data_IF_002747765591
#
_entry.id   IF_002747765591
#
_cell.length_a   1.000
_cell.length_b   1.000
_cell.length_c   1.000
_cell.angle_alpha   90.00
_cell.angle_beta   90.00
_cell.angle_gamma   90.00
#
_symmetry.space_group_name_H-M   'P 1'
#
loop_
_entity.id
_entity.type
_entity.pdbx_description
1 polymer ?
#
# COMPACT_ATOMS: atom_id res chain seq x y z
N UNK A 1 -4.48 -16.13 -4.47
CA UNK A 1 -5.70 -14.83 -4.77
C UNK A 1 -5.17 -14.74 -3.61
N UNK A 2 -5.31 -13.34 -3.21
CA UNK A 2 -5.21 -12.62 -1.87
C UNK A 2 -6.56 -12.02 -1.66
N UNK A 3 -7.65 -12.78 -1.34
CA UNK A 3 -9.07 -12.03 -1.60
C UNK A 3 -9.24 -12.28 -0.05
N UNK A 4 -8.85 -11.21 0.84
CA UNK A 4 -10.00 -11.23 2.18
C UNK A 4 -10.16 -9.65 2.85
N UNK A 5 -9.90 -8.85 2.10
CA UNK A 5 -10.52 -7.61 1.99
C UNK A 5 -10.41 -6.76 0.74
N UNK A 6 -11.23 -7.17 -0.18
CA UNK A 6 -11.36 -5.72 -1.37
C UNK A 6 -11.24 -4.64 -0.93
N UNK A 7 -10.05 -4.00 -1.17
CA UNK A 7 -9.90 -2.35 -1.01
C UNK A 7 -10.00 -2.60 -2.76
N UNK A 8 -11.24 -2.32 -2.96
CA UNK A 8 -11.28 -2.12 -4.76
C UNK A 8 -10.29 -0.99 -4.90
N UNK A 9 -8.99 -0.89 -4.84
CA UNK A 9 -8.38 -0.06 -5.47
C UNK A 9 -8.60 0.23 -7.01
N UNK A 10 -8.94 1.47 -7.71
CA UNK A 10 -9.37 1.47 -8.70
C UNK A 10 -8.69 1.07 -9.77
N UNK A 11 -9.34 1.18 -10.95
CA UNK A 11 -8.57 0.58 -12.25
C UNK A 11 -6.99 1.08 -12.63
N UNK A 12 -6.06 0.27 -12.29
CA UNK A 12 -4.77 0.17 -12.37
C UNK A 12 -4.50 1.17 -14.22
N UNK A 13 -3.83 1.70 -14.40
CA UNK A 13 -3.51 1.85 -15.69
C UNK A 13 -2.46 1.03 -16.13
N UNK A 14 -2.61 0.82 -17.44
CA UNK A 14 -1.99 -0.50 -18.16
C UNK A 14 -0.30 0.28 -17.85
N UNK A 15 -0.07 0.92 -17.68
CA UNK A 15 1.16 1.55 -17.54
C UNK A 15 2.19 1.67 -16.51
N UNK A 16 1.47 0.65 -15.36
CA UNK A 16 1.91 0.66 -13.73
C UNK A 16 2.02 -0.78 -13.28
N UNK A 17 2.86 -0.79 -13.09
CA UNK A 17 3.33 -2.50 -12.05
C UNK A 17 2.56 -2.06 -10.69
N UNK A 18 1.41 -2.98 -10.42
CA UNK A 18 0.54 -3.08 -9.35
C UNK A 18 0.88 -4.37 -8.66
N UNK A 19 1.52 -4.68 -7.04
CA UNK A 19 1.72 -5.35 -6.63
C UNK A 19 1.11 -5.39 -5.19
N UNK A 20 0.20 -5.76 -4.74
CA UNK A 20 -0.72 -6.00 -3.52
C UNK A 20 -0.29 -6.97 -2.70
N UNK A 21 0.30 -6.23 -1.39
CA UNK A 21 0.56 -6.92 0.06
C UNK A 21 -0.20 -7.29 0.91
N UNK A 22 0.02 -7.51 1.71
CA UNK A 22 -1.05 -7.97 3.02
C UNK A 22 -1.54 -6.63 3.69
N UNK A 23 -0.52 -5.48 3.60
CA UNK A 23 -0.96 -4.10 4.09
C UNK A 23 -0.85 -3.12 3.51
N UNK A 24 -0.80 -3.09 2.18
CA UNK A 24 -0.43 -2.27 1.03
C UNK A 24 -0.61 -2.56 -0.33
N UNK A 25 -0.92 -1.55 -1.02
CA UNK A 25 -0.44 -1.64 -2.67
C UNK A 25 0.65 -1.16 -3.08
N UNK A 26 1.40 -1.81 -3.67
CA UNK A 26 2.31 -0.81 -4.43
C UNK A 26 2.83 -1.02 -5.97
N UNK A 27 2.67 0.25 -6.54
CA UNK A 27 2.84 0.71 -7.63
C UNK A 27 4.06 1.42 -8.26
N UNK A 28 4.69 0.47 -8.79
CA UNK A 28 5.63 1.17 -10.03
C UNK A 28 5.32 2.38 -11.10
N UNK A 29 4.87 3.49 -11.08
CA UNK A 29 4.33 4.03 -11.96
C UNK A 29 5.92 4.19 -12.97
N UNK A 30 5.67 4.75 -14.75
CA UNK A 30 6.53 4.74 -15.54
C UNK A 30 5.91 5.79 -16.54
N UNK A 31 5.24 5.96 -16.01
CA UNK A 31 3.98 7.02 -17.13
C UNK A 31 4.66 7.92 -17.50
N UNK A 32 5.35 8.58 -16.61
CA UNK A 32 6.59 9.75 -16.83
C UNK A 32 7.92 9.77 -17.14
N UNK A 33 8.14 9.51 -18.42
CA UNK A 33 9.43 9.06 -18.95
C UNK A 33 10.83 9.63 -18.15
N UNK A 34 10.61 11.09 -17.47
CA UNK A 34 11.98 11.61 -16.79
C UNK A 34 11.74 11.14 -14.75
N UNK A 35 10.84 10.40 -14.69
CA UNK A 35 10.56 10.51 -13.05
C UNK A 35 9.98 8.93 -13.06
N UNK A 36 10.55 7.93 -12.72
CA UNK A 36 10.33 6.71 -11.97
C UNK A 36 9.75 6.54 -10.66
N UNK A 37 8.28 6.30 -10.55
CA UNK A 37 7.73 6.73 -9.03
C UNK A 37 7.00 5.21 -8.37
N UNK A 38 7.71 5.10 -7.36
CA UNK A 38 7.39 4.08 -6.79
C UNK A 38 6.34 4.73 -5.46
N UNK A 39 5.14 4.16 -5.85
CA UNK A 39 3.90 4.93 -4.88
C UNK A 39 3.47 3.62 -3.79
N UNK A 40 2.82 3.99 -3.01
CA UNK A 40 2.06 2.79 -2.28
C UNK A 40 0.91 3.35 -1.43
N UNK A 41 -0.44 2.63 -1.11
CA UNK A 41 -1.12 3.19 -0.90
C UNK A 41 -1.41 2.05 0.50
N UNK A 42 -1.31 2.66 1.79
CA UNK A 42 -1.50 1.81 2.78
C UNK A 42 -2.70 1.56 3.10
N UNK A 43 -3.20 0.03 3.77
CA UNK A 43 -4.55 -0.54 4.06
C UNK A 43 -5.50 0.37 4.61
N UNK A 44 -4.77 1.33 5.86
CA UNK A 44 -5.47 1.61 7.06
C UNK A 44 -6.55 3.00 6.32
N UNK A 45 -7.72 3.01 6.30
CA UNK A 45 -9.03 4.37 6.72
C UNK A 45 -9.44 4.94 7.42
N UNK A 46 -9.00 6.24 7.46
CA UNK A 46 -9.68 7.66 8.13
C UNK A 46 -11.79 7.14 8.08
N UNK A 47 -12.33 6.76 8.91
CA UNK A 47 -14.12 7.15 8.66
C UNK A 47 -14.17 7.86 9.47
N UNK A 48 -13.56 8.40 10.28
CA UNK A 48 -13.93 9.89 11.21
C UNK A 48 -12.76 10.91 11.65
N UNK A 49 -13.30 11.82 11.88
CA UNK A 49 -12.39 13.04 11.88
C UNK A 49 -11.41 12.71 12.67
N UNK A 50 -11.69 12.18 14.34
CA UNK A 50 -10.10 11.75 15.19
C UNK A 50 -9.65 11.09 14.08
N UNK A 51 -9.93 9.54 13.60
CA UNK A 51 -8.92 8.79 12.85
C UNK A 51 -8.46 10.05 11.76
N UNK A 52 -8.95 10.48 11.19
CA UNK A 52 -8.41 12.07 10.08
C UNK A 52 -7.31 12.45 10.95
N UNK A 53 -7.34 13.27 12.08
CA UNK A 53 -6.42 13.78 12.82
C UNK A 53 -5.29 12.53 12.76
N UNK A 54 -5.56 11.89 13.36
CA UNK A 54 -4.27 10.93 13.66
C UNK A 54 -3.63 10.84 12.18
N UNK A 55 -4.48 10.37 11.16
CA UNK A 55 -3.15 10.10 9.87
C UNK A 55 -2.88 11.69 9.26
N UNK A 56 -3.20 12.71 9.64
CA UNK A 56 -2.27 14.01 9.14
C UNK A 56 -1.17 13.84 10.50
N UNK A 57 -1.06 13.99 11.42
CA UNK A 57 -0.24 13.98 12.48
C UNK A 57 0.88 12.53 12.20
N UNK A 58 0.72 11.80 11.75
CA UNK A 58 1.10 10.66 11.22
C UNK A 58 2.18 11.03 10.13
N UNK A 59 1.30 11.49 9.29
CA UNK A 59 1.90 11.93 8.05
C UNK A 59 2.76 13.33 8.28
N UNK A 60 2.79 14.01 8.66
CA UNK A 60 3.34 15.59 9.31
C UNK A 60 4.80 14.46 10.34
N UNK A 61 4.53 13.94 10.94
CA UNK A 61 5.82 12.97 11.38
C UNK A 61 6.66 12.68 10.84
N UNK A 62 5.70 11.95 9.34
CA UNK A 62 7.01 11.10 8.38
C UNK A 62 7.79 12.08 7.78
N UNK A 63 7.20 13.28 7.28
CA UNK A 63 7.53 14.27 6.36
C UNK A 63 8.54 14.81 7.10
N UNK A 64 8.48 15.27 8.49
CA UNK A 64 9.54 15.69 9.09
C UNK A 64 10.72 15.08 9.58
N UNK A 65 10.78 13.95 9.57
CA UNK A 65 11.66 12.95 10.60
C UNK A 65 12.71 12.22 9.59
N UNK A 66 11.75 11.77 8.39
CA UNK A 66 12.39 10.70 7.63
C UNK A 66 12.91 11.18 6.27
N UNK A 67 14.24 10.80 6.07
CA UNK A 67 14.23 11.14 4.60
C UNK A 67 13.73 10.58 3.45
N UNK A 68 12.40 9.87 3.78
CA UNK A 68 11.54 9.53 2.50
C UNK A 68 10.68 8.30 3.72
N UNK A 69 9.68 7.96 3.20
CA UNK A 69 8.84 7.94 2.17
C UNK A 69 8.66 9.44 2.21
N UNK A 70 8.34 10.61 0.71
CA UNK A 70 6.92 11.97 1.06
C UNK A 70 5.78 10.93 1.22
N UNK A 71 4.95 11.11 2.38
CA UNK A 71 3.60 10.84 2.79
C UNK A 71 2.32 12.16 2.52
N UNK A 72 1.19 12.08 2.08
CA UNK A 72 0.24 12.36 2.03
C UNK A 72 -1.23 12.11 2.27
N UNK A 73 -2.02 12.21 2.64
CA UNK A 73 -3.42 12.03 3.12
C UNK A 73 -3.89 11.32 0.98
N UNK A 74 -4.83 10.23 0.83
CA UNK A 74 -5.66 10.43 -0.56
C UNK A 74 -6.89 10.20 -0.05
N UNK A 75 -8.04 11.31 -0.51
CA UNK A 75 -9.16 11.28 -0.49
C UNK A 75 -9.95 9.85 -1.35
N UNK A 76 -10.75 9.05 -0.74
CA UNK A 76 -11.79 8.17 -1.81
C UNK A 76 -12.50 8.98 -2.41
N UNK A 77 -12.87 8.20 -3.53
CA UNK A 77 -14.17 8.35 -4.38
C UNK A 77 -15.12 8.86 -3.66
N UNK A 78 -15.50 8.03 -2.46
CA UNK A 78 -16.67 8.67 -1.55
C UNK A 78 -16.76 10.00 -0.98
N UNK A 79 -15.36 10.30 -0.77
CA UNK A 79 -15.56 12.39 -0.79
C UNK A 79 -15.69 12.37 0.97
N UNK A 80 -15.68 10.83 1.59
CA UNK A 80 -16.05 11.08 2.87
C UNK A 80 -14.83 10.28 3.86
N UNK A 81 -14.02 9.36 2.82
CA UNK A 81 -13.02 8.60 4.08
C UNK A 81 -11.78 9.01 3.20
N UNK A 82 -10.63 9.12 3.92
CA UNK A 82 -9.29 9.35 3.72
C UNK A 82 -8.37 7.91 3.98
N UNK A 83 -7.49 7.78 2.90
CA UNK A 83 -6.47 6.84 2.93
C UNK A 83 -4.99 7.37 3.16
N UNK A 84 -3.85 6.98 3.24
CA UNK A 84 -2.38 7.19 3.17
C UNK A 84 -1.74 7.19 2.20
N UNK A 85 -1.32 7.66 1.19
CA UNK A 85 -0.58 7.53 -0.07
C UNK A 85 1.25 7.54 0.55
N UNK A 86 2.16 7.14 0.33
CA UNK A 86 3.53 7.30 0.42
C UNK A 86 3.88 6.64 -0.85
N UNK A 87 5.32 7.71 -1.35
CA UNK A 87 6.14 7.72 -2.53
C UNK A 87 7.28 8.23 -2.14
N UNK A 88 8.23 7.08 -3.29
CA UNK A 88 9.72 7.92 -3.19
C UNK A 88 9.57 7.87 -4.98
N UNK A 89 10.18 9.13 -5.19
CA UNK A 89 10.41 9.25 -6.99
C UNK A 89 12.09 9.28 -7.15
N UNK A 90 12.60 8.90 -8.17
CA UNK A 90 13.88 8.95 -9.10
C UNK A 90 14.07 9.29 -10.29
N UNK A 91 15.05 10.35 -10.36
CA UNK A 91 14.73 11.12 -11.78
C UNK A 91 15.58 10.43 -12.45
N UNK A 92 14.62 9.98 -14.00
CA UNK A 92 14.86 8.64 -15.02
C UNK A 92 15.55 9.79 -16.29
N UNK A 93 15.50 11.12 -16.32
CA UNK A 93 15.55 11.95 -17.77
C UNK A 93 17.16 11.40 -18.58
N UNK A 94 18.03 10.62 -17.87
CA UNK A 94 18.91 9.52 -18.99
C UNK A 94 18.84 8.40 -18.60
N UNK A 95 17.99 7.97 -18.28
CA UNK A 95 17.97 6.63 -18.06
C UNK A 95 18.53 5.83 -16.68
N UNK A 96 18.28 4.46 -15.81
CA UNK A 96 18.62 4.82 -15.34
C UNK A 96 19.43 3.25 -15.56
N UNK A 97 20.81 3.31 -14.79
CA UNK A 97 21.87 1.52 -14.87
C UNK A 97 20.70 0.54 -14.41
N UNK A 98 21.41 -0.21 -14.62
CA UNK A 98 20.37 -1.83 -13.43
C UNK A 98 20.82 -1.44 -12.01
N UNK A 99 22.41 -1.34 -11.63
CA UNK A 99 22.43 -1.00 -10.54
C UNK A 99 21.24 0.34 -9.39
N UNK A 100 21.77 1.16 -10.64
CA UNK A 100 20.44 2.74 -9.67
C UNK A 100 19.25 2.34 -9.61
N UNK A 101 18.34 1.46 -10.65
CA UNK A 101 17.53 0.71 -10.33
C UNK A 101 16.81 -0.43 -9.23
N UNK A 102 18.01 -1.12 -9.11
CA UNK A 102 17.82 -2.11 -7.74
C UNK A 102 17.72 -1.42 -6.80
N UNK A 103 18.95 -0.69 -7.03
CA UNK A 103 19.07 0.16 -5.27
C UNK A 103 17.71 1.09 -4.69
N UNK A 104 17.21 1.43 -6.13
CA UNK A 104 16.26 2.56 -5.61
C UNK A 104 14.89 1.45 -5.10
N UNK A 105 14.50 1.04 -5.88
CA UNK A 105 13.42 -0.46 -5.30
C UNK A 105 13.89 -0.48 -4.06
N UNK A 106 15.30 -1.30 -4.00
CA UNK A 106 15.28 -2.28 -2.39
C UNK A 106 15.24 -1.02 -1.29
N UNK A 107 15.67 0.20 -1.68
CA UNK A 107 15.32 1.30 -0.84
C UNK A 107 14.09 2.33 -0.14
N UNK A 108 13.47 2.48 -1.69
CA UNK A 108 12.26 2.81 -1.62
C UNK A 108 11.20 1.87 -1.06
N UNK A 109 11.22 0.51 -1.17
CA UNK A 109 10.52 -0.21 -0.94
C UNK A 109 10.69 -0.33 0.88
N UNK A 110 11.77 -0.68 1.52
CA UNK A 110 12.24 -0.50 2.48
C UNK A 110 11.80 0.83 3.32
N UNK A 111 12.16 1.58 2.90
CA UNK A 111 11.52 3.23 3.41
C UNK A 111 10.15 3.11 3.98
N UNK A 112 8.96 2.92 2.23
CA UNK A 112 7.61 2.53 2.74
C UNK A 112 6.97 1.60 3.66
N UNK A 113 7.71 -0.19 3.15
CA UNK A 113 7.08 -0.60 4.43
C UNK A 113 7.56 -0.37 5.71
N UNK A 114 8.63 0.35 6.10
CA UNK A 114 9.14 0.57 7.75
C UNK A 114 7.87 1.45 8.13
N UNK A 115 7.62 2.60 7.30
CA UNK A 115 6.86 3.50 7.36
C UNK A 115 5.46 2.89 8.16
N UNK A 116 5.17 2.20 7.05
CA UNK A 116 3.25 1.39 7.46
C UNK A 116 4.16 0.50 8.33
N UNK A 117 4.91 -0.34 8.82
CA UNK A 117 4.92 -1.36 9.82
C UNK A 117 4.63 -0.33 10.98
N UNK A 118 5.41 0.92 10.99
CA UNK A 118 4.98 2.13 12.14
C UNK A 118 3.56 2.29 12.19
N UNK A 119 2.72 2.73 11.55
CA UNK A 119 1.63 3.07 11.24
C UNK A 119 0.53 2.40 11.68
N UNK A 120 0.78 0.82 11.49
CA UNK A 120 0.09 -0.44 12.05
C UNK A 120 0.48 -0.48 13.81
N UNK A 121 1.41 -0.08 14.07
CA UNK A 121 1.40 -0.56 15.42
C UNK A 121 1.19 1.17 16.22
N UNK A 122 1.05 2.16 15.69
CA UNK A 122 0.11 3.28 16.14
C UNK A 122 -0.50 3.47 16.14
N UNK A 123 -1.56 3.04 14.90
CA UNK A 123 -2.79 3.43 14.50
C UNK A 123 -3.41 1.94 14.35
N UNK A 124 -3.63 1.08 15.30
CA UNK A 124 -4.03 -0.61 15.12
C UNK A 124 -5.36 -0.79 14.62
N UNK A 125 -6.58 0.53 15.44
CA UNK A 125 -8.05 0.50 14.86
C UNK A 125 -7.91 0.60 13.69
N UNK A 126 -7.33 0.72 12.68
CA UNK A 126 -7.41 1.68 11.27
C UNK A 126 -7.84 0.33 10.50
N UNK A 127 -7.47 -0.94 10.33
CA UNK A 127 -7.29 -1.73 9.84
C UNK A 127 -8.20 -3.10 10.83
N UNK A 128 -9.11 -3.35 10.68
CA UNK A 128 -9.97 -5.02 10.84
C UNK A 128 -9.71 -6.21 10.10
N UNK A 129 -8.23 -6.79 10.54
CA UNK A 129 -7.83 -8.23 9.35
C UNK A 129 -9.25 -9.28 9.55
N UNK A 130 -9.10 -9.71 8.69
CA UNK A 130 -9.79 -11.41 8.06
C UNK A 130 -9.41 -12.32 9.53
N UNK A 131 -10.17 -12.45 10.55
CA UNK A 131 -9.50 -13.67 11.36
C UNK A 131 -8.96 -14.47 10.46
N UNK A 132 -8.22 -15.18 10.80
CA UNK A 132 -7.18 -16.59 10.02
C UNK A 132 -8.59 -17.20 9.93
N UNK A 133 -9.32 -17.97 10.90
CA UNK A 133 -10.23 -18.74 11.45
C UNK A 133 -11.44 -18.70 10.16
N UNK A 134 -11.49 -17.64 9.22
CA UNK A 134 -12.75 -17.34 8.21
C UNK A 134 -12.54 -18.16 7.17
N UNK A 135 -11.24 -18.83 6.85
CA UNK A 135 -10.87 -18.97 5.47
C UNK A 135 -11.89 -21.05 5.80
N UNK A 136 -12.93 -20.98 5.71
CA UNK A 136 -13.34 -22.12 5.82
C UNK A 136 -13.66 -23.02 4.21
N UNK A 137 -12.09 -23.62 3.83
CA UNK A 137 -12.36 -24.63 2.79
C UNK A 137 -14.13 -25.14 3.21
N UNK A 138 -14.67 -25.05 1.99
CA UNK A 138 -15.57 -26.10 1.53
C UNK A 138 -15.36 -27.35 1.38
N UNK A 139 -15.54 -28.37 2.50
CA UNK A 139 -15.35 -30.11 2.33
C UNK A 139 -16.02 -30.32 1.03
N UNK A 140 -15.07 -30.99 0.45
CA UNK A 140 -15.51 -31.54 -0.67
C UNK A 140 -16.35 -32.62 -0.66
N UNK A 141 -17.71 -32.71 -0.94
CA UNK A 141 -18.72 -33.87 -0.43
C UNK A 141 -18.28 -34.90 -2.05
N UNK A 142 -17.35 -35.39 -1.92
CA UNK A 142 -17.81 -37.42 -2.32
C UNK A 142 -16.87 -37.95 -2.48
N UNK A 143 -15.88 -39.22 -1.85
CA UNK A 143 -15.54 -40.32 -2.04
C UNK A 143 -16.33 -41.08 -1.72
N UNK A 144 -17.46 -42.02 -2.56
CA UNK A 144 -18.86 -42.75 -2.68
C UNK A 144 -17.75 -43.94 -2.47
N UNK A 145 -18.59 -45.17 -1.70
CA UNK A 145 -17.90 -46.54 -1.64
C UNK A 145 -17.28 -46.66 -2.70
N UNK A 146 -16.45 -47.91 -2.32
CA UNK A 146 -15.81 -48.67 -3.13
C UNK A 146 -15.50 -49.76 -2.43
N UNK A 147 -16.06 -50.81 -2.54
CA UNK A 147 -15.90 -52.12 -2.87
C UNK A 147 -16.54 -52.87 -0.90
#
# INVERSE_FOLDING_TARGET
MLSGRNVEFGEYEQSALACPTHNAVYLWDATNPKVLQLRAQWRGVATNEDQYCQLVEQIALCNSVRTGPKAYLAPFEDGQNYGLIAECNIIATSGLTEKQLNVFFETSMSMIMGFFADLEVELPSFVTWPDENSSSFPENPQAGDHA
#
